data_IF_611690516335
#
_entry.id   IF_611690516335
#
_cell.length_a   1.000
_cell.length_b   1.000
_cell.length_c   1.000
_cell.angle_alpha   90.00
_cell.angle_beta   90.00
_cell.angle_gamma   90.00
#
_symmetry.space_group_name_H-M   'P 1'
#
loop_
_entity.id
_entity.type
_entity.pdbx_description
1 polymer ?
#
# COMPACT_ATOMS: atom_id res chain seq x y z
N UNK A 1 48.96 26.95 -28.99
CA UNK A 1 50.10 25.32 -28.80
C UNK A 1 49.43 24.44 -28.16
N UNK A 2 48.48 23.20 -28.20
CA UNK A 2 48.01 22.44 -27.24
C UNK A 2 49.12 21.28 -26.93
N UNK A 3 49.64 21.35 -26.16
CA UNK A 3 51.01 20.03 -25.99
C UNK A 3 50.54 18.81 -25.98
N UNK A 4 51.00 18.07 -26.25
CA UNK A 4 50.04 16.05 -26.49
C UNK A 4 49.82 15.52 -25.22
N UNK A 5 51.07 15.76 -24.31
CA UNK A 5 50.83 15.41 -22.63
C UNK A 5 50.34 15.50 -21.89
N UNK A 6 49.07 16.48 -21.83
CA UNK A 6 47.78 16.92 -21.17
C UNK A 6 47.24 16.56 -21.02
N UNK A 7 46.92 15.20 -22.14
CA UNK A 7 45.75 14.48 -22.53
C UNK A 7 45.67 12.85 -21.52
N UNK A 8 47.15 12.72 -21.37
CA UNK A 8 47.27 11.60 -21.08
C UNK A 8 47.76 11.34 -19.32
N UNK A 9 47.69 12.73 -18.65
CA UNK A 9 47.27 12.69 -17.05
C UNK A 9 45.94 12.56 -16.61
N UNK A 10 45.15 13.04 -17.86
CA UNK A 10 43.86 12.81 -17.09
C UNK A 10 42.95 11.53 -17.25
N UNK A 11 43.38 10.68 -18.17
CA UNK A 11 43.17 9.44 -18.44
C UNK A 11 43.49 8.50 -17.54
N UNK A 12 44.72 8.75 -16.81
CA UNK A 12 45.62 8.04 -15.73
C UNK A 12 44.80 8.21 -14.50
N UNK A 13 44.53 9.48 -14.44
CA UNK A 13 43.42 10.04 -13.18
C UNK A 13 42.04 9.02 -13.17
N UNK A 14 41.60 9.18 -14.51
CA UNK A 14 40.40 8.66 -14.81
C UNK A 14 40.74 6.99 -14.05
N UNK A 15 41.36 6.61 -14.58
CA UNK A 15 42.33 5.08 -14.43
C UNK A 15 41.73 5.06 -12.89
N UNK A 16 42.41 5.56 -12.38
CA UNK A 16 42.73 5.48 -10.76
C UNK A 16 41.75 5.54 -9.88
N UNK A 17 40.30 6.62 -10.38
CA UNK A 17 39.38 6.63 -9.89
C UNK A 17 38.30 5.96 -10.01
N UNK A 18 38.40 4.84 -11.06
CA UNK A 18 37.66 3.95 -11.56
C UNK A 18 38.01 2.51 -11.02
N UNK A 19 39.25 2.67 -10.46
CA UNK A 19 40.17 1.31 -10.15
C UNK A 19 39.57 1.53 -8.69
N UNK A 20 39.68 2.94 -8.00
CA UNK A 20 39.48 2.66 -6.34
C UNK A 20 37.73 2.71 -6.36
N UNK A 21 36.93 2.87 -7.02
CA UNK A 21 35.45 2.76 -7.20
C UNK A 21 35.15 1.24 -7.09
N UNK A 22 35.99 0.89 -7.97
CA UNK A 22 35.57 -0.87 -7.75
C UNK A 22 35.96 -1.43 -7.19
N UNK A 23 36.90 -1.14 -6.50
CA UNK A 23 37.98 -1.78 -5.18
C UNK A 23 36.80 -1.30 -3.64
N UNK A 24 36.12 0.15 -3.76
CA UNK A 24 35.13 0.58 -2.87
C UNK A 24 33.65 -0.40 -3.07
N UNK A 25 33.66 -1.08 -4.50
CA UNK A 25 32.20 -1.90 -4.55
C UNK A 25 32.37 -3.09 -4.15
N UNK A 26 33.44 -3.87 -3.94
CA UNK A 26 33.93 -5.19 -3.40
C UNK A 26 34.23 -4.56 -2.12
N UNK A 27 34.28 -3.92 -1.04
CA UNK A 27 34.51 -4.42 0.03
C UNK A 27 32.99 -4.24 0.88
N UNK A 28 33.04 -5.00 1.87
CA UNK A 28 32.10 -5.39 2.42
C UNK A 28 31.04 -4.22 3.16
N UNK A 29 30.06 -3.32 2.39
CA UNK A 29 28.79 -2.72 3.00
C UNK A 29 28.45 -3.25 4.35
N UNK A 30 28.37 -1.93 5.01
CA UNK A 30 27.13 -2.41 6.61
C UNK A 30 25.60 -3.19 6.30
N UNK A 31 25.32 -2.46 4.44
CA UNK A 31 24.54 -3.21 4.13
C UNK A 31 24.66 -4.92 3.88
N UNK A 32 25.66 -5.36 3.32
CA UNK A 32 25.84 -6.55 3.47
C UNK A 32 26.00 -7.36 4.52
N UNK A 33 26.38 -6.82 5.90
CA UNK A 33 26.09 -7.36 7.04
C UNK A 33 24.45 -7.50 7.47
N UNK A 34 23.95 -6.55 7.17
CA UNK A 34 22.59 -6.69 7.79
C UNK A 34 21.58 -7.52 6.43
N UNK A 35 21.81 -7.73 5.33
CA UNK A 35 21.70 -8.54 4.51
C UNK A 35 21.29 -9.86 5.04
N UNK A 36 19.86 -10.23 4.63
CA UNK A 36 19.70 -11.59 4.79
C UNK A 36 20.93 -12.65 3.88
N UNK A 37 21.06 -13.75 4.00
CA UNK A 37 22.18 -14.44 3.06
C UNK A 37 21.24 -15.10 2.06
N UNK A 38 20.03 -15.52 1.68
CA UNK A 38 19.37 -15.58 1.00
C UNK A 38 17.94 -15.23 0.70
N UNK A 39 17.21 -15.02 -0.03
CA UNK A 39 15.66 -14.69 -0.10
C UNK A 39 14.84 -15.38 -1.37
N UNK A 40 14.29 -16.28 -1.23
CA UNK A 40 13.69 -16.62 -2.35
C UNK A 40 12.24 -16.19 -2.52
N UNK A 41 11.80 -15.77 -3.74
CA UNK A 41 10.50 -15.11 -3.60
C UNK A 41 9.44 -16.16 -4.91
N UNK A 42 8.42 -15.95 -4.11
CA UNK A 42 6.99 -17.15 -4.77
C UNK A 42 6.03 -16.26 -4.99
N UNK A 43 5.54 -16.46 -5.97
CA UNK A 43 3.98 -15.63 -6.40
C UNK A 43 2.84 -15.13 -4.81
N UNK A 44 3.30 -16.12 -4.26
CA UNK A 44 1.92 -16.40 -3.04
C UNK A 44 2.75 -16.38 -1.93
N UNK A 45 4.04 -16.48 -1.95
CA UNK A 45 5.16 -16.35 -0.52
C UNK A 45 6.36 -15.60 -0.43
N UNK A 46 6.93 -15.29 0.60
CA UNK A 46 8.36 -15.13 0.31
C UNK A 46 8.84 -15.75 1.09
N UNK A 47 10.38 -16.27 1.40
CA UNK A 47 10.94 -17.08 2.02
C UNK A 47 12.67 -16.71 2.65
N UNK A 48 12.92 -16.22 3.49
CA UNK A 48 13.90 -15.32 3.94
C UNK A 48 14.74 -16.53 5.11
N UNK A 49 15.79 -17.49 4.77
CA UNK A 49 16.61 -17.91 5.48
C UNK A 49 15.12 -19.23 5.39
N UNK A 50 15.09 -19.79 6.25
CA UNK A 50 14.15 -20.42 7.08
C UNK A 50 12.48 -20.40 7.22
N UNK A 51 12.51 -19.22 7.01
CA UNK A 51 10.84 -18.62 7.51
C UNK A 51 10.08 -18.11 6.46
N UNK A 52 8.79 -19.04 6.04
CA UNK A 52 8.25 -18.27 4.72
C UNK A 52 7.21 -16.77 5.71
N UNK A 53 7.11 -16.32 4.32
CA UNK A 53 6.47 -14.77 4.71
C UNK A 53 4.93 -14.76 3.41
N UNK A 54 3.96 -14.54 4.06
CA UNK A 54 2.75 -14.01 3.51
C UNK A 54 2.41 -12.42 3.72
N UNK A 55 2.51 -11.72 3.12
CA UNK A 55 1.59 -10.24 3.14
C UNK A 55 0.37 -10.32 2.50
N UNK A 56 -0.70 -10.18 3.12
CA UNK A 56 -1.97 -9.73 3.48
C UNK A 56 -2.24 -8.30 3.30
N UNK A 57 -3.13 -7.86 1.81
CA UNK A 57 -3.80 -6.37 2.20
C UNK A 57 -5.15 -6.36 2.44
N UNK A 58 -5.86 -5.41 3.18
CA UNK A 58 -6.89 -5.17 3.64
C UNK A 58 -7.73 -4.56 2.31
N UNK A 59 -9.10 -5.16 1.62
CA UNK A 59 -9.30 -4.10 0.75
C UNK A 59 -10.46 -3.67 1.18
N UNK A 60 -11.24 -4.15 1.75
CA UNK A 60 -12.49 -3.66 2.27
C UNK A 60 -12.72 -3.41 3.62
N UNK A 61 -13.08 -2.15 4.45
CA UNK A 61 -13.04 -1.58 5.65
C UNK A 61 -14.32 -1.75 5.87
N UNK A 62 -15.18 -1.62 7.18
CA UNK A 62 -16.48 -1.59 7.43
C UNK A 62 -16.80 -0.20 7.42
N UNK A 63 -18.13 0.10 7.61
CA UNK A 63 -18.96 1.46 7.25
C UNK A 63 -18.73 2.38 8.32
N UNK A 64 -18.45 1.61 9.48
CA UNK A 64 -18.09 2.36 10.80
C UNK A 64 -16.60 1.51 11.91
N UNK A 65 -16.30 2.46 12.02
CA UNK A 65 -14.92 1.73 12.61
C UNK A 65 -14.61 1.86 14.07
N UNK A 66 -15.38 1.09 14.80
CA UNK A 66 -15.30 1.51 16.16
C UNK A 66 -14.09 1.65 16.73
N UNK A 67 -13.91 1.78 18.22
CA UNK A 67 -13.02 1.67 19.45
C UNK A 67 -12.73 0.29 19.33
N UNK A 68 -11.37 -0.49 18.81
CA UNK A 68 -11.18 -1.98 19.26
C UNK A 68 -11.43 -2.47 18.25
N UNK A 69 -11.62 -2.27 16.93
CA UNK A 69 -11.63 -2.92 15.71
C UNK A 69 -10.62 -3.74 15.19
N UNK A 70 -9.50 -3.40 15.22
CA UNK A 70 -8.55 -4.37 15.41
C UNK A 70 -8.41 -5.56 16.28
N UNK A 71 -9.04 -5.38 17.10
CA UNK A 71 -8.80 -6.73 17.99
C UNK A 71 -8.90 -7.90 17.59
N UNK A 72 -9.56 -8.37 16.45
CA UNK A 72 -9.10 -9.88 16.15
C UNK A 72 -7.75 -9.91 15.62
N UNK A 73 -7.16 -9.00 14.77
CA UNK A 73 -6.03 -9.38 14.59
C UNK A 73 -4.94 -9.18 15.68
N UNK A 74 -5.56 -8.36 16.51
CA UNK A 74 -3.83 -8.16 17.84
C UNK A 74 -4.38 -9.44 19.09
N UNK A 75 -5.38 -9.68 18.89
CA UNK A 75 -5.79 -11.35 19.84
C UNK A 75 -5.25 -12.47 19.28
N UNK A 76 -5.28 -12.01 17.80
CA UNK A 76 -4.85 -13.82 17.17
C UNK A 76 -3.54 -14.31 17.78
N UNK A 77 -3.84 -15.91 17.54
CA UNK A 77 -3.17 -16.89 18.74
C UNK A 77 -1.77 -17.32 17.65
N UNK A 78 -1.58 -16.39 16.71
CA UNK A 78 0.00 -16.37 16.05
C UNK A 78 0.85 -14.79 16.00
N UNK A 79 1.68 -15.48 15.59
CA UNK A 79 2.45 -14.45 15.32
C UNK A 79 2.42 -13.15 13.91
N UNK A 80 1.29 -11.90 14.17
CA UNK A 80 1.26 -11.21 13.13
C UNK A 80 2.33 -10.04 12.83
N UNK A 81 2.51 -10.06 11.72
CA UNK A 81 3.10 -8.18 11.63
C UNK A 81 2.37 -7.29 11.58
N UNK A 82 1.56 -6.32 11.68
CA UNK A 82 0.41 -5.40 11.14
C UNK A 82 1.22 -4.18 11.22
N UNK A 83 0.90 -3.45 9.80
CA UNK A 83 1.84 -2.53 9.19
C UNK A 83 0.57 -1.30 9.03
N UNK A 84 0.43 -0.79 9.15
CA UNK A 84 -0.34 0.41 8.89
C UNK A 84 0.18 1.74 8.38
N UNK A 85 -0.30 2.34 7.20
CA UNK A 85 0.14 3.53 6.83
C UNK A 85 -1.15 4.24 6.75
N UNK A 86 -1.14 5.54 7.03
CA UNK A 86 -2.15 6.71 6.99
C UNK A 86 -1.00 8.10 6.10
N UNK A 87 -2.05 8.50 5.36
CA UNK A 87 -1.77 9.49 4.22
C UNK A 87 -2.58 10.51 3.93
N UNK A 88 -2.18 11.84 4.82
CA UNK A 88 -3.38 12.87 4.38
C UNK A 88 -3.63 12.97 2.95
N UNK A 89 -5.06 13.15 2.82
CA UNK A 89 -5.16 13.83 1.53
C UNK A 89 -5.60 15.51 1.43
N UNK A 90 -5.20 15.84 0.32
CA UNK A 90 -5.95 17.03 -0.36
C UNK A 90 -7.66 17.24 -0.09
N UNK A 91 -7.75 17.68 0.55
CA UNK A 91 -9.90 17.64 0.70
C UNK A 91 -10.45 18.51 -0.58
N UNK A 92 -9.50 19.16 -1.52
CA UNK A 92 -9.31 19.81 -2.65
C UNK A 92 -10.19 18.66 -3.75
N UNK A 93 -9.04 17.60 -3.89
CA UNK A 93 -8.86 16.63 -4.89
C UNK A 93 -10.67 15.48 -4.39
N UNK A 94 -10.28 15.42 -3.29
CA UNK A 94 -11.78 14.23 -2.92
C UNK A 94 -12.82 15.00 -3.05
N UNK A 95 -13.10 16.61 -2.85
CA UNK A 95 -14.45 17.16 -3.24
C UNK A 95 -14.69 16.86 -4.77
N UNK A 96 -13.90 17.52 -5.18
CA UNK A 96 -13.69 17.50 -7.16
C UNK A 96 -14.28 16.21 -7.22
N UNK A 97 -13.55 14.34 -7.04
CA UNK A 97 -13.92 13.29 -7.23
C UNK A 97 -15.33 13.28 -6.91
N UNK A 98 -15.51 13.34 -5.75
CA UNK A 98 -17.14 13.06 -4.97
C UNK A 98 -18.10 14.05 -6.00
N UNK A 99 -17.92 15.10 -6.04
CA UNK A 99 -18.87 15.80 -6.81
C UNK A 99 -19.00 15.48 -8.54
N UNK A 100 -18.00 15.24 -8.90
CA UNK A 100 -18.13 13.92 -10.32
C UNK A 100 -18.83 12.95 -9.99
N UNK A 101 -19.18 12.16 -8.82
CA UNK A 101 -19.34 10.81 -8.73
C UNK A 101 -21.19 11.09 -8.26
N UNK A 102 -21.25 12.39 -7.55
CA UNK A 102 -22.74 12.52 -6.79
C UNK A 102 -23.23 13.11 -8.49
N UNK A 103 -22.73 13.61 -9.59
CA UNK A 103 -23.45 14.04 -10.64
C UNK A 103 -23.78 12.71 -11.50
N UNK A 104 -23.09 11.63 -11.58
CA UNK A 104 -23.01 10.15 -12.13
C UNK A 104 -24.63 9.64 -11.31
N UNK A 105 -24.62 9.24 -10.14
CA UNK A 105 -25.30 8.90 -9.56
C UNK A 105 -26.73 9.57 -9.58
N UNK A 106 -27.05 11.13 -9.57
CA UNK A 106 -27.86 11.48 -10.13
C UNK A 106 -28.24 11.51 -11.76
N UNK A 107 -27.80 11.60 -12.03
CA UNK A 107 -27.66 11.27 -14.16
C UNK A 107 -28.25 9.92 -13.94
N UNK A 108 -27.48 8.83 -13.18
CA UNK A 108 -28.32 7.52 -13.24
C UNK A 108 -29.88 7.28 -12.60
N UNK A 109 -30.39 7.82 -11.99
CA UNK A 109 -31.82 8.54 -11.39
C UNK A 109 -32.56 8.86 -12.23
N UNK A 110 -31.91 9.92 -12.65
CA UNK A 110 -32.92 10.99 -13.59
C UNK A 110 -33.30 9.80 -15.06
N UNK A 111 -32.26 8.84 -15.17
CA UNK A 111 -32.26 8.39 -16.40
C UNK A 111 -33.25 6.87 -16.04
N UNK A 112 -33.48 6.41 -15.45
CA UNK A 112 -34.46 5.77 -14.48
C UNK A 112 -35.75 6.02 -14.23
N UNK A 113 -35.51 7.53 -13.75
CA UNK A 113 -37.41 8.21 -13.94
C UNK A 113 -37.67 8.47 -15.34
N UNK A 114 -36.91 8.73 -16.68
CA UNK A 114 -37.34 9.29 -17.63
C UNK A 114 -37.75 7.84 -18.19
N UNK A 115 -37.08 6.89 -18.07
CA UNK A 115 -37.34 5.60 -18.15
C UNK A 115 -38.82 4.66 -17.77
N UNK A 116 -39.52 5.51 -16.77
CA UNK A 116 -39.73 4.78 -16.18
C UNK A 116 -39.79 3.32 -15.30
N UNK A 117 -38.18 3.31 -14.92
CA UNK A 117 -37.67 1.98 -14.53
C UNK A 117 -37.62 2.60 -12.86
N UNK A 118 -37.92 1.56 -11.89
CA UNK A 118 -37.41 1.51 -10.35
C UNK A 118 -36.09 1.70 -10.16
N UNK A 119 -36.48 3.06 -9.32
CA UNK A 119 -34.81 3.27 -8.65
C UNK A 119 -33.95 2.37 -8.11
N UNK A 120 -33.06 2.10 -8.34
CA UNK A 120 -32.22 1.48 -7.47
C UNK A 120 -32.05 1.94 -5.99
N UNK A 121 -32.72 1.52 -4.96
CA UNK A 121 -32.43 2.21 -3.97
C UNK A 121 -31.26 2.09 -3.33
N UNK A 122 -29.82 1.71 -3.54
CA UNK A 122 -28.48 1.51 -3.36
C UNK A 122 -27.90 3.10 -4.38
N UNK A 123 -28.07 2.94 -5.28
CA UNK A 123 -27.72 4.11 -5.56
C UNK A 123 -28.45 5.40 -5.09
N UNK A 124 -29.43 5.37 -4.69
CA UNK A 124 -30.33 6.28 -3.83
C UNK A 124 -29.69 6.43 -2.32
N UNK A 125 -29.27 5.55 -1.60
CA UNK A 125 -28.39 5.59 -0.22
C UNK A 125 -27.18 6.01 -0.56
N UNK A 126 -26.40 5.53 -1.98
CA UNK A 126 -25.02 5.94 -2.13
C UNK A 126 -24.72 7.62 -2.41
N UNK A 127 -26.20 7.77 -3.14
CA UNK A 127 -26.20 9.81 -3.53
C UNK A 127 -26.13 10.47 -1.96
N UNK A 128 -27.48 9.72 -1.13
CA UNK A 128 -27.50 10.53 0.20
C UNK A 128 -26.23 10.26 1.27
N UNK A 129 -25.33 8.90 1.30
CA UNK A 129 -23.98 9.40 1.75
C UNK A 129 -23.46 10.39 1.10
N UNK A 130 -23.15 10.11 0.05
CA UNK A 130 -22.28 11.54 -0.65
C UNK A 130 -22.36 12.56 -0.38
N UNK A 131 -23.70 12.63 -0.36
CA UNK A 131 -24.00 14.28 -0.42
C UNK A 131 -23.88 14.60 1.62
N UNK A 132 -24.11 13.67 2.33
CA UNK A 132 -23.72 14.28 3.85
C UNK A 132 -22.24 14.26 4.20
N UNK A 133 -21.51 13.41 3.34
CA UNK A 133 -19.79 13.36 3.16
C UNK A 133 -19.36 14.57 2.77
N UNK A 134 -19.98 14.69 1.40
CA UNK A 134 -19.25 16.47 0.18
C UNK A 134 -19.69 17.57 1.81
N UNK A 135 -20.88 17.68 2.43
CA UNK A 135 -20.80 18.64 3.34
C UNK A 135 -19.98 18.56 4.80
N UNK A 136 -19.56 17.68 5.41
CA UNK A 136 -18.73 17.29 6.66
C UNK A 136 -17.32 17.77 6.18
N UNK A 137 -16.95 17.78 4.68
CA UNK A 137 -15.96 17.71 3.94
C UNK A 137 -15.47 19.33 3.64
N UNK A 138 -16.57 19.88 3.30
CA UNK A 138 -16.45 21.67 2.94
C UNK A 138 -16.80 22.32 4.45
N UNK A 139 -17.34 21.43 5.32
CA UNK A 139 -17.33 22.07 6.60
C UNK A 139 -15.81 22.14 7.34
N UNK A 140 -14.75 21.69 6.95
CA UNK A 140 -13.80 20.96 7.24
C UNK A 140 -13.90 20.10 9.04
N UNK A 141 -15.27 19.64 8.92
CA UNK A 141 -15.06 18.96 10.13
C UNK A 141 -14.56 17.81 9.96
N UNK A 142 -14.00 17.11 8.95
CA UNK A 142 -13.47 15.80 8.52
C UNK A 142 -12.73 16.09 7.56
N UNK A 143 -11.55 14.92 7.59
CA UNK A 143 -10.77 14.96 6.93
C UNK A 143 -10.54 13.29 6.31
N UNK A 144 -9.97 13.43 4.80
CA UNK A 144 -9.19 12.29 4.17
C UNK A 144 -8.43 11.72 4.31
N UNK A 145 -8.25 10.37 4.36
CA UNK A 145 -6.46 9.90 4.74
C UNK A 145 -6.93 8.85 3.48
N UNK A 146 -5.75 8.46 2.95
CA UNK A 146 -5.42 7.17 2.14
C UNK A 146 -4.62 6.36 3.26
N UNK A 147 -5.47 5.11 3.50
CA UNK A 147 -5.04 4.49 4.45
C UNK A 147 -4.89 3.15 3.66
N UNK A 148 -3.39 2.50 3.96
CA UNK A 148 -3.30 0.89 4.32
C UNK A 148 -3.43 -0.05 4.93
N UNK A 149 -4.00 -1.03 5.14
CA UNK A 149 -3.41 -2.21 6.41
C UNK A 149 -3.02 -3.22 6.17
N UNK A 150 -1.85 -3.64 6.02
CA UNK A 150 -0.72 -4.82 5.53
C UNK A 150 -1.12 -6.16 6.57
N UNK A 151 -1.07 -7.25 6.86
CA UNK A 151 -0.99 -8.39 7.59
C UNK A 151 0.07 -9.01 7.28
N UNK A 152 1.55 -9.35 7.99
CA UNK A 152 2.56 -9.79 7.05
C UNK A 152 2.71 -11.46 8.06
N UNK A 153 2.60 -12.55 7.89
CA UNK A 153 2.11 -14.14 8.41
C UNK A 153 3.58 -14.69 8.46
N UNK A 154 4.39 -14.43 9.20
CA UNK A 154 5.51 -15.46 9.19
C UNK A 154 5.24 -16.71 9.78
N UNK A 155 5.60 -18.14 8.99
CA UNK A 155 5.62 -19.34 9.15
C UNK A 155 6.81 -20.15 8.98
N UNK A 156 6.88 -21.54 10.24
CA UNK A 156 7.98 -21.86 9.88
C UNK A 156 7.72 -23.50 8.49
N UNK A 157 6.89 -23.60 8.00
CA UNK A 157 6.39 -24.07 6.96
C UNK A 157 5.32 -23.58 6.14
N UNK A 158 5.25 -24.08 5.04
CA UNK A 158 4.06 -23.78 3.50
C UNK A 158 2.79 -24.64 4.14
N UNK A 159 2.87 -25.72 4.96
CA UNK A 159 1.48 -26.20 5.46
C UNK A 159 0.60 -25.32 6.97
N UNK A 160 1.80 -24.80 7.47
CA UNK A 160 1.28 -23.94 8.68
C UNK A 160 0.91 -22.12 8.11
N UNK A 161 1.75 -21.57 7.07
CA UNK A 161 1.72 -20.50 6.18
C UNK A 161 0.19 -20.45 5.77
N UNK A 162 -0.27 -21.74 4.95
CA UNK A 162 -1.80 -21.96 4.87
C UNK A 162 -2.55 -22.09 5.28
N UNK A 163 -2.62 -22.72 6.79
CA UNK A 163 -3.39 -22.97 7.37
C UNK A 163 -3.46 -21.06 8.17
N UNK A 164 -2.30 -20.58 8.73
CA UNK A 164 -2.80 -19.49 9.17
C UNK A 164 -3.52 -18.36 8.43
N UNK A 165 -3.11 -18.32 7.47
CA UNK A 165 -3.35 -17.27 6.23
C UNK A 165 -5.28 -17.51 6.01
N UNK A 166 -5.73 -18.93 6.02
CA UNK A 166 -6.98 -19.17 5.95
C UNK A 166 -7.87 -18.55 7.06
N UNK A 167 -7.32 -18.55 8.27
CA UNK A 167 -7.45 -18.19 9.50
C UNK A 167 -7.95 -16.99 9.98
N UNK A 168 -6.35 -16.04 9.65
CA UNK A 168 -6.51 -14.49 9.45
C UNK A 168 -7.40 -14.26 8.52
N UNK A 169 -7.61 -14.53 7.19
CA UNK A 169 -8.81 -14.33 5.96
C UNK A 169 -10.19 -14.64 6.84
N UNK A 170 -10.86 -15.46 7.68
CA UNK A 170 -12.07 -15.83 8.23
C UNK A 170 -12.29 -14.98 9.31
N UNK A 171 -11.01 -14.35 10.06
CA UNK A 171 -11.47 -13.30 11.07
C UNK A 171 -11.76 -12.03 10.85
N UNK A 172 -11.21 -11.36 9.64
CA UNK A 172 -11.46 -10.38 9.16
C UNK A 172 -12.91 -10.43 8.26
#
# INVERSE_FOLDING_TARGET
>A
MKFPWSKAKSKTQDINQQAAQNLAKGMVTIGDIIAPGAIEVDFNYLKIGIIYYRSLFVAGYPRFVSANWLEPLISFDHSLEVSMFIYPTESREVLDNLKRKVGEMEATIQSDIKRGRVIEPSVQVALEDALALQQQLAKGAERFFQFGLYITIPAQSLEELEQVSKQVEATL
#
